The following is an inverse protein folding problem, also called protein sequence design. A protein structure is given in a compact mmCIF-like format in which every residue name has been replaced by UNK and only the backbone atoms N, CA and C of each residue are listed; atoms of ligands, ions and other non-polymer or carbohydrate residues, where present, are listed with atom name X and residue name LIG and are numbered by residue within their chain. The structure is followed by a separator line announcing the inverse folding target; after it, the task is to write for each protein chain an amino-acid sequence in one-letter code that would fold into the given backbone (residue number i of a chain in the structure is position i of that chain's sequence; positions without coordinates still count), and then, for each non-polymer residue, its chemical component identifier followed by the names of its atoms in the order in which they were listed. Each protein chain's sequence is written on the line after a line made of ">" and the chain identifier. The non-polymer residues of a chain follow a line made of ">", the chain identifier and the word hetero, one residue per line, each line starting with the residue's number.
data_IF_240655461801
#
_entry.id   IF_240655461801
#
_cell.length_a   1.000
_cell.length_b   1.000
_cell.length_c   1.000
_cell.angle_alpha   90.00
_cell.angle_beta   90.00
_cell.angle_gamma   90.00
#
_symmetry.space_group_name_H-M   'P 1'
#
loop_
_entity.id
_entity.type
_entity.pdbx_description
1 polymer ?
#
# COMPACT_ATOMS: atom_id res chain seq x y z
N UNK A 1 5.45 -13.34 -1.15
CA UNK A 1 6.31 -13.95 -0.56
C UNK A 1 7.74 -13.46 -0.80
N UNK A 2 8.07 -12.11 -1.30
CA UNK A 2 9.12 -11.88 -1.27
C UNK A 2 9.52 -10.52 -0.82
N UNK A 3 8.95 -9.94 -0.09
CA UNK A 3 9.91 -8.65 0.91
C UNK A 3 10.38 -9.30 2.04
N UNK A 4 9.81 -10.31 3.19
CA UNK A 4 10.27 -10.67 3.64
C UNK A 4 11.40 -11.46 3.98
N UNK A 5 12.10 -12.29 2.81
CA UNK A 5 13.00 -12.79 2.46
C UNK A 5 14.03 -11.80 2.27
N UNK A 6 13.87 -10.56 1.92
CA UNK A 6 14.72 -9.64 1.41
C UNK A 6 15.57 -9.19 2.47
N UNK A 7 14.05 -8.54 3.42
CA UNK A 7 14.85 -8.39 4.99
C UNK A 7 15.58 -9.26 5.90
N UNK A 8 15.22 -10.46 5.64
CA UNK A 8 15.95 -11.26 6.75
C UNK A 8 17.26 -12.10 6.37
N UNK A 9 16.88 -12.25 4.97
CA UNK A 9 18.19 -13.17 4.17
C UNK A 9 19.24 -12.43 4.02
N UNK A 10 18.67 -11.35 3.40
CA UNK A 10 20.02 -10.13 2.61
C UNK A 10 19.95 -8.66 2.68
N UNK A 11 19.67 -8.50 4.25
CA UNK A 11 19.73 -6.68 4.52
C UNK A 11 18.78 -6.28 3.70
N UNK A 12 17.73 -6.21 3.08
CA UNK A 12 17.70 -5.56 1.89
C UNK A 12 16.20 -5.12 2.36
N UNK A 13 15.84 -3.79 1.72
CA UNK A 13 14.55 -2.54 1.89
C UNK A 13 14.31 -2.67 0.49
N UNK A 14 12.76 -2.33 0.48
CA UNK A 14 12.28 -2.31 -1.42
C UNK A 14 11.33 -1.29 -0.74
N UNK A 15 11.13 -0.39 -1.83
CA UNK A 15 9.87 0.69 -2.57
C UNK A 15 9.73 0.70 -3.73
N UNK A 16 8.44 0.41 -3.71
CA UNK A 16 7.72 0.20 -4.86
C UNK A 16 6.50 0.34 -4.86
N UNK A 17 5.35 0.51 -6.31
CA UNK A 17 4.32 0.33 -6.34
C UNK A 17 3.57 -0.61 -6.41
N UNK A 18 2.08 -0.59 -5.94
CA UNK A 18 1.35 -1.89 -5.11
C UNK A 18 0.49 -1.95 -6.56
N UNK A 19 -0.15 -2.59 -7.37
CA UNK A 19 -1.10 -3.02 -7.77
C UNK A 19 -2.59 -3.18 -7.52
N UNK A 20 -3.55 -2.57 -7.92
CA UNK A 20 -5.06 -2.42 -6.70
C UNK A 20 -5.43 -3.74 -6.59
N UNK A 21 -4.69 -4.98 -7.27
CA UNK A 21 -5.94 -6.35 -7.73
C UNK A 21 -5.26 -7.12 -6.91
N UNK A 22 -4.11 -6.76 -5.93
CA UNK A 22 -3.01 -7.71 -4.63
C UNK A 22 -4.14 -8.22 -4.02
N UNK A 23 -3.87 -9.70 -3.53
CA UNK A 23 -5.28 -10.02 -3.03
C UNK A 23 -5.14 -10.02 -1.37
N UNK A 24 -3.05 -9.41 -1.11
CA UNK A 24 -2.75 -9.25 0.42
C UNK A 24 -2.89 -7.90 0.85
N UNK A 25 -3.90 -6.96 0.01
CA UNK A 25 -4.29 -5.56 -0.02
C UNK A 25 -6.10 -5.67 1.00
N UNK A 26 -6.02 -5.02 1.91
CA UNK A 26 -7.26 -5.01 3.06
C UNK A 26 -8.23 -4.40 1.39
N UNK A 27 -9.00 -4.48 1.84
CA UNK A 27 -10.52 -4.01 1.08
C UNK A 27 -10.51 -2.69 1.30
N UNK A 28 -10.63 -2.12 2.63
CA UNK A 28 -10.73 -0.78 3.14
C UNK A 28 -9.73 0.40 2.35
N UNK A 29 -8.51 -0.46 1.88
CA UNK A 29 -7.43 0.43 1.02
C UNK A 29 -7.92 0.58 -0.05
N UNK A 30 -9.28 -0.18 -1.07
CA UNK A 30 -9.49 -0.20 -2.16
C UNK A 30 -10.55 0.72 -1.75
N UNK A 31 -11.28 1.11 -1.08
CA UNK A 31 -12.17 1.58 -0.92
C UNK A 31 -12.78 3.17 -1.09
N UNK A 32 -12.77 3.64 -2.37
CA UNK A 32 -12.76 5.16 -2.82
C UNK A 32 -13.94 5.88 -1.82
N UNK A 33 -14.94 5.59 -1.59
CA UNK A 33 -16.48 6.39 -1.80
C UNK A 33 -16.30 7.45 -0.55
N UNK A 34 -15.74 7.36 0.29
CA UNK A 34 -15.41 8.06 1.54
C UNK A 34 -14.25 8.73 2.04
N UNK A 35 -13.62 8.97 0.57
CA UNK A 35 -11.86 9.31 1.15
C UNK A 35 -11.98 10.51 0.46
N UNK A 36 -11.07 11.60 1.04
CA UNK A 36 -11.05 13.06 0.61
C UNK A 36 -10.33 12.67 -0.72
N UNK A 37 -10.33 14.22 -1.83
CA UNK A 37 -9.13 14.34 -2.41
C UNK A 37 -7.84 14.97 -2.07
N UNK A 38 -6.36 14.62 -2.42
CA UNK A 38 -5.39 14.70 -1.97
C UNK A 38 -5.23 14.40 -0.50
N UNK A 39 -6.13 13.27 0.33
CA UNK A 39 -5.79 12.47 0.91
C UNK A 39 -4.76 11.20 1.39
N UNK A 40 -4.11 11.10 2.16
CA UNK A 40 -3.28 9.58 2.42
C UNK A 40 -3.72 8.59 3.34
N UNK A 41 -3.59 7.47 3.09
CA UNK A 41 -3.87 6.30 4.36
C UNK A 41 -2.85 5.48 4.17
N UNK A 42 -2.60 5.19 5.85
CA UNK A 42 -1.30 4.30 5.94
C UNK A 42 -1.71 2.63 6.94
N UNK A 43 -1.07 2.13 6.27
CA UNK A 43 -1.56 0.81 6.96
C UNK A 43 -0.29 0.43 7.22
N UNK A 44 0.11 -0.05 9.41
CA UNK A 44 0.95 -0.59 9.35
C UNK A 44 0.84 -2.19 9.75
N UNK A 45 2.10 -2.59 9.12
CA UNK A 45 1.89 -4.37 9.37
C UNK A 45 3.49 -4.97 9.53
N UNK A 46 3.73 -5.47 10.87
CA UNK A 46 5.47 -6.07 11.06
C UNK A 46 6.32 -4.67 10.76
N UNK A 47 7.29 -5.08 9.64
CA UNK A 47 8.22 -4.10 9.35
C UNK A 47 7.77 -3.42 7.72
N UNK A 48 6.85 -3.62 7.58
CA UNK A 48 5.61 -3.21 6.12
C UNK A 48 4.98 -2.17 6.51
N UNK A 49 4.94 -1.03 5.91
CA UNK A 49 4.50 0.32 5.87
C UNK A 49 4.04 0.73 4.42
N UNK A 50 2.35 0.55 4.29
CA UNK A 50 1.65 0.40 3.00
C UNK A 50 1.21 1.85 3.16
N UNK A 51 0.94 2.89 1.93
CA UNK A 51 0.50 3.60 1.66
C UNK A 51 -0.31 3.63 0.86
N UNK A 52 -1.77 4.82 1.08
CA UNK A 52 -2.87 5.07 -0.62
C UNK A 52 -2.97 6.26 -0.41
N UNK A 53 -2.72 7.03 -1.76
CA UNK A 53 -2.84 8.32 -2.11
C UNK A 53 -4.22 8.64 -3.31
N UNK A 54 -4.90 9.13 -2.93
CA UNK A 54 -6.22 9.85 -3.60
C UNK A 54 -5.27 11.30 -4.35
N UNK A 55 -4.76 11.20 -5.54
CA UNK A 55 -4.71 12.62 -5.88
C UNK A 55 -6.14 13.31 -6.65
N UNK A 56 -7.02 12.68 -7.07
CA UNK A 56 -8.40 12.99 -7.47
C UNK A 56 -10.02 12.21 -7.23
N UNK A 57 -10.62 12.25 -7.46
CA UNK A 57 -11.57 11.46 -7.29
C UNK A 57 -11.37 10.41 -8.45
N UNK A 58 -12.05 9.25 -7.81
CA UNK A 58 -11.93 7.59 -8.43
C UNK A 58 -10.47 7.06 -8.56
N UNK A 59 -9.28 8.27 -8.60
CA UNK A 59 -7.95 7.44 -9.11
C UNK A 59 -7.27 7.38 -7.63
N UNK A 60 -6.50 6.23 -7.24
CA UNK A 60 -5.69 5.48 -6.22
C UNK A 60 -4.40 5.42 -6.82
N UNK A 61 -3.71 5.57 -6.14
CA UNK A 61 -2.07 5.09 -5.75
C UNK A 61 -1.78 4.39 -5.13
N UNK A 62 -1.24 3.42 -5.14
CA UNK A 62 -0.50 2.53 -3.73
C UNK A 62 1.49 2.37 -3.70
#
# INVERSE_FOLDING_TARGET
>A
MAVKTLLSDFKLTVIGTIRKNKRELPVEFSKLVSRPEKSSMFGLRNECTLVSYIPKKAKMYF
#
